data_IF_192257076227
#
_entry.id   IF_192257076227
#
_cell.length_a   1.000
_cell.length_b   1.000
_cell.length_c   1.000
_cell.angle_alpha   90.00
_cell.angle_beta   90.00
_cell.angle_gamma   90.00
#
_symmetry.space_group_name_H-M   'P 1'
#
loop_
_entity.id
_entity.type
_entity.pdbx_description
1 polymer ?
#
# COMPACT_ATOMS: atom_id res chain seq x y z
N UNK A 1 51.08 14.15 25.40
CA UNK A 1 50.51 13.53 23.97
C UNK A 1 50.02 12.02 24.26
N UNK A 2 49.43 11.73 25.25
CA UNK A 2 48.74 10.19 24.98
C UNK A 2 47.13 9.99 25.32
N UNK A 3 46.18 11.19 25.62
CA UNK A 3 45.38 10.85 25.95
C UNK A 3 44.23 11.36 24.52
N UNK A 4 44.71 11.28 23.78
CA UNK A 4 43.99 11.45 22.07
C UNK A 4 43.39 10.05 21.28
N UNK A 5 44.17 8.71 21.72
CA UNK A 5 44.25 7.32 20.80
C UNK A 5 43.22 6.90 21.85
N UNK A 6 43.14 6.96 23.25
CA UNK A 6 42.03 6.24 23.57
C UNK A 6 40.52 6.58 23.14
N UNK A 7 40.24 7.43 22.99
CA UNK A 7 38.94 8.09 22.32
C UNK A 7 38.54 7.40 20.86
N UNK A 8 39.78 6.97 19.80
CA UNK A 8 39.34 6.65 18.77
C UNK A 8 39.29 5.30 18.76
N UNK A 9 39.39 4.79 19.66
CA UNK A 9 39.46 2.57 19.78
C UNK A 9 38.05 2.87 20.22
N UNK A 10 37.34 3.21 21.30
CA UNK A 10 36.19 3.34 21.56
C UNK A 10 35.10 3.74 20.68
N UNK A 11 35.30 4.21 20.02
CA UNK A 11 34.36 4.59 19.09
C UNK A 11 34.29 3.56 17.46
N UNK A 12 35.68 2.73 17.30
CA UNK A 12 35.22 1.63 16.70
C UNK A 12 34.56 0.69 16.79
N UNK A 13 34.67 0.30 18.23
CA UNK A 13 34.13 -1.20 18.87
C UNK A 13 32.38 -0.09 19.17
N UNK A 14 32.37 0.46 19.35
CA UNK A 14 30.40 0.73 19.49
C UNK A 14 30.17 0.78 17.82
N UNK A 15 30.91 1.38 16.81
CA UNK A 15 30.45 1.38 15.53
C UNK A 15 30.08 -0.12 14.94
N UNK A 16 30.92 -1.24 15.05
CA UNK A 16 30.94 -2.53 14.76
C UNK A 16 29.80 -3.08 15.71
N UNK A 17 29.10 -2.51 16.74
CA UNK A 17 28.15 -3.17 17.46
C UNK A 17 26.95 -2.69 16.96
N UNK A 18 26.44 -1.55 16.58
CA UNK A 18 25.15 -0.71 16.11
C UNK A 18 25.18 -0.93 15.24
N UNK A 19 25.88 -1.60 13.91
CA UNK A 19 25.94 -2.24 12.43
C UNK A 19 25.16 -3.71 12.45
N UNK A 20 24.80 -4.09 13.45
CA UNK A 20 24.05 -5.66 13.51
C UNK A 20 23.04 -5.58 14.17
N UNK A 21 21.81 -5.57 13.37
CA UNK A 21 20.54 -5.31 13.89
C UNK A 21 20.13 -6.55 14.90
N UNK A 22 20.80 -7.30 14.81
CA UNK A 22 20.67 -8.60 15.87
C UNK A 22 20.95 -8.74 17.36
N UNK A 23 21.76 -7.60 17.37
CA UNK A 23 22.15 -7.75 18.54
C UNK A 23 22.21 -6.45 19.31
N UNK A 24 21.83 -5.91 20.55
CA UNK A 24 21.71 -5.27 20.97
C UNK A 24 22.19 -5.10 22.84
N UNK A 25 22.81 -3.95 23.01
CA UNK A 25 22.79 -3.58 24.32
C UNK A 25 21.98 -4.07 25.63
N UNK A 26 22.12 -4.77 26.66
CA UNK A 26 20.53 -4.54 27.51
C UNK A 26 21.80 -4.48 28.44
N UNK A 27 21.24 -3.48 29.19
CA UNK A 27 21.84 -3.07 31.08
C UNK A 27 21.36 -1.18 31.16
N UNK A 28 22.06 -1.18 32.33
CA UNK A 28 21.79 0.06 33.04
C UNK A 28 22.89 0.99 32.48
N UNK A 29 22.91 2.14 32.03
CA UNK A 29 23.82 3.60 32.01
C UNK A 29 23.39 4.14 32.95
N UNK A 30 23.88 4.57 34.10
CA UNK A 30 24.37 6.38 34.11
C UNK A 30 24.31 7.16 33.41
N UNK A 31 23.06 7.92 33.31
CA UNK A 31 23.64 9.11 32.48
C UNK A 31 23.30 10.03 33.99
N UNK A 32 23.75 11.86 33.49
CA UNK A 32 23.33 13.01 34.11
C UNK A 32 22.47 13.12 34.65
N UNK A 33 21.34 12.32 33.50
CA UNK A 33 20.00 12.58 34.22
C UNK A 33 19.42 11.52 34.89
N UNK A 34 19.99 10.27 35.12
CA UNK A 34 19.84 8.97 36.15
C UNK A 34 20.19 8.11 35.05
N UNK A 35 19.51 6.55 35.65
CA UNK A 35 19.92 5.60 35.30
C UNK A 35 18.86 5.21 34.11
N UNK A 36 18.95 5.06 32.79
CA UNK A 36 18.79 4.53 31.73
C UNK A 36 19.23 3.20 31.36
N UNK A 37 17.54 2.47 31.45
CA UNK A 37 17.77 0.61 31.37
C UNK A 37 17.31 0.60 29.88
N UNK A 38 18.28 0.09 29.65
CA UNK A 38 17.95 -0.44 28.00
C UNK A 38 17.50 -2.04 27.66
N UNK A 39 16.08 -2.03 27.38
CA UNK A 39 15.69 -3.48 27.14
C UNK A 39 15.25 -3.29 25.53
N UNK A 40 16.20 -3.79 24.89
CA UNK A 40 15.99 -4.24 23.02
C UNK A 40 14.54 -4.67 23.06
N UNK A 41 13.63 -4.13 22.05
CA UNK A 41 12.37 -4.64 21.85
C UNK A 41 12.23 -4.33 20.29
N UNK A 42 11.21 -5.92 20.14
CA UNK A 42 11.16 -5.30 18.51
C UNK A 42 9.80 -4.30 18.24
N UNK A 43 10.15 -3.56 17.28
CA UNK A 43 8.62 -2.99 16.60
C UNK A 43 8.04 -3.58 15.30
N UNK A 44 7.55 -4.14 15.17
CA UNK A 44 6.80 -4.24 13.33
C UNK A 44 5.98 -3.34 12.93
N UNK A 45 6.23 -2.82 11.70
CA UNK A 45 4.89 -2.24 10.90
C UNK A 45 4.76 -3.26 10.11
N UNK A 46 3.43 -2.95 9.79
CA UNK A 46 2.87 -3.84 8.99
C UNK A 46 2.40 -3.00 7.67
N UNK A 47 2.33 -2.97 6.68
CA UNK A 47 1.74 -2.10 5.70
C UNK A 47 0.84 -2.95 4.43
N UNK A 48 -0.69 -2.62 4.74
CA UNK A 48 -1.48 -3.37 3.73
C UNK A 48 -1.81 -2.63 3.55
N UNK A 49 -2.01 -3.17 1.74
CA UNK A 49 -2.35 -1.78 0.12
C UNK A 49 -3.16 -2.79 -0.05
N UNK A 50 -4.53 -2.05 -0.49
CA UNK A 50 -6.05 -2.52 -0.91
C UNK A 50 -5.81 -1.97 -2.01
N UNK A 51 -6.65 -2.64 -2.85
CA UNK A 51 -7.26 -2.05 -3.93
C UNK A 51 -8.89 -1.38 -4.01
N UNK A 52 -9.60 -0.69 -4.13
CA UNK A 52 -11.05 -0.12 -4.41
C UNK A 52 -11.25 -0.09 -5.64
N UNK A 53 -11.81 -0.96 -6.62
CA UNK A 53 -12.74 -1.17 -7.62
C UNK A 53 -14.24 -0.20 -7.94
N UNK A 54 -14.46 0.92 -8.21
CA UNK A 54 -15.83 1.21 -8.08
C UNK A 54 -16.06 1.58 -9.28
N UNK A 55 -17.14 0.57 -9.66
CA UNK A 55 -17.70 0.59 -11.01
C UNK A 55 -19.63 1.71 -10.54
N UNK A 56 -19.33 3.33 -11.76
CA UNK A 56 -20.43 3.92 -11.54
C UNK A 56 -21.04 3.28 -12.60
N UNK A 57 -22.65 3.37 -12.15
CA UNK A 57 -23.80 3.15 -13.67
C UNK A 57 -23.62 4.24 -13.99
N UNK A 58 -23.65 4.61 -15.46
CA UNK A 58 -23.93 5.86 -16.25
C UNK A 58 -25.56 5.89 -15.88
N UNK A 59 -25.56 7.64 -16.63
CA UNK A 59 -26.94 7.72 -15.95
C UNK A 59 -28.33 7.46 -17.79
N UNK A 60 -27.67 6.80 -18.69
CA UNK A 60 -28.20 5.99 -19.67
C UNK A 60 -28.16 4.70 -19.59
N UNK A 61 -27.53 3.95 -18.59
CA UNK A 61 -27.55 2.80 -18.35
C UNK A 61 -28.22 1.54 -18.90
N UNK A 62 -29.47 2.08 -18.44
CA UNK A 62 -30.79 1.68 -19.10
C UNK A 62 -31.42 1.59 -20.54
N UNK A 63 -30.48 1.95 -20.97
CA UNK A 63 -31.40 2.49 -22.34
C UNK A 63 -29.37 2.07 -23.30
N UNK A 64 -28.37 1.59 -22.70
CA UNK A 64 -27.58 1.13 -23.26
C UNK A 64 -27.88 -0.57 -24.45
N UNK A 65 -28.54 -1.42 -23.96
CA UNK A 65 -29.31 -2.68 -24.62
C UNK A 65 -30.08 -2.03 -25.89
N UNK A 66 -30.74 -0.84 -26.01
CA UNK A 66 -31.94 -0.45 -26.81
C UNK A 66 -31.29 0.54 -28.19
N UNK A 67 -30.12 1.07 -27.33
CA UNK A 67 -29.26 2.00 -28.93
C UNK A 67 -27.91 2.04 -28.95
N UNK A 68 -27.19 1.15 -28.43
CA UNK A 68 -26.14 0.39 -28.56
C UNK A 68 -25.46 -1.19 -28.48
N UNK A 69 -26.91 -1.23 -28.03
CA UNK A 69 -26.96 -2.93 -28.16
C UNK A 69 -25.74 -3.91 -27.59
N UNK A 70 -25.73 -3.17 -26.76
CA UNK A 70 -24.77 -4.01 -25.18
C UNK A 70 -25.60 -3.45 -23.63
N UNK A 71 -24.94 -4.39 -22.89
CA UNK A 71 -25.65 -4.41 -21.45
C UNK A 71 -24.55 -3.53 -20.89
N UNK A 72 -25.10 -2.62 -19.48
CA UNK A 72 -24.39 -2.04 -18.74
C UNK A 72 -25.35 -2.18 -17.22
N UNK A 73 -24.27 -2.16 -16.45
CA UNK A 73 -24.42 -1.95 -14.74
C UNK A 73 -25.31 -0.88 -14.60
N UNK A 74 -26.71 -1.33 -13.92
CA UNK A 74 -27.76 -0.44 -13.14
C UNK A 74 -27.00 0.21 -12.45
N UNK A 75 -26.97 -0.53 -11.52
CA UNK A 75 -26.12 0.03 -10.39
C UNK A 75 -24.94 0.53 -9.64
N UNK A 76 -24.43 1.01 -8.97
CA UNK A 76 -23.08 1.19 -8.42
C UNK A 76 -22.83 0.25 -7.51
N UNK A 77 -21.79 -0.55 -7.96
CA UNK A 77 -20.74 -1.48 -7.41
C UNK A 77 -19.62 -1.20 -6.86
N UNK A 78 -18.96 -1.10 -5.69
CA UNK A 78 -17.38 -1.32 -4.95
C UNK A 78 -17.21 -2.20 -4.82
N UNK A 79 -16.36 -2.87 -4.92
CA UNK A 79 -15.37 -4.10 -4.64
C UNK A 79 -13.84 -4.04 -4.19
N UNK A 80 -13.70 -4.19 -2.82
CA UNK A 80 -11.97 -4.06 -2.39
C UNK A 80 -11.34 -5.73 -2.58
N UNK A 81 -10.08 -5.22 -2.79
CA UNK A 81 -9.21 -6.61 -2.81
C UNK A 81 -7.66 -6.14 -2.35
N UNK A 82 -7.63 -7.34 -1.76
CA UNK A 82 -5.91 -7.05 -0.84
C UNK A 82 -4.88 -7.21 -1.94
N UNK A 83 -4.18 -6.17 -2.64
CA UNK A 83 -3.03 -6.28 -3.34
C UNK A 83 -1.80 -6.39 -2.58
N UNK A 84 -1.62 -6.27 -1.56
CA UNK A 84 0.04 -6.65 -0.88
C UNK A 84 -0.40 -6.24 0.24
N UNK A 85 1.03 -6.60 0.72
CA UNK A 85 1.19 -5.93 2.31
C UNK A 85 2.76 -6.10 2.30
N UNK A 86 3.77 -5.19 3.46
CA UNK A 86 5.07 -5.03 3.24
C UNK A 86 5.16 -5.33 4.78
N UNK A 87 5.86 -5.67 5.32
CA UNK A 87 6.38 -6.11 7.02
C UNK A 87 7.97 -5.36 7.22
N UNK A 88 8.28 -4.70 7.69
CA UNK A 88 9.21 -3.70 8.35
C UNK A 88 9.77 -3.65 9.65
N UNK A 89 11.07 -3.36 10.15
CA UNK A 89 11.34 -2.98 11.38
C UNK A 89 10.95 -1.28 11.89
N UNK A 90 10.36 -0.87 13.14
CA UNK A 90 10.14 0.38 12.99
C UNK A 90 11.31 0.82 14.62
N UNK A 91 11.86 1.54 14.32
CA UNK A 91 13.01 2.36 15.34
C UNK A 91 11.95 2.75 16.35
N UNK A 92 12.37 2.81 18.01
CA UNK A 92 11.09 3.50 18.74
C UNK A 92 10.85 5.13 18.76
N UNK A 93 12.15 5.79 17.97
CA UNK A 93 12.01 7.25 17.19
C UNK A 93 11.52 7.16 16.48
N UNK A 94 11.38 6.13 15.38
CA UNK A 94 10.61 5.97 14.05
C UNK A 94 8.93 5.98 14.30
N UNK A 95 8.91 4.92 15.60
CA UNK A 95 7.52 4.90 15.89
C UNK A 95 6.20 6.03 16.61
N UNK A 96 7.62 7.22 17.10
CA UNK A 96 6.68 8.61 17.39
C UNK A 96 6.67 9.58 16.58
N UNK A 97 7.10 9.08 15.24
CA UNK A 97 6.80 9.81 14.58
C UNK A 97 6.57 9.11 13.27
N UNK A 98 5.72 7.93 13.41
CA UNK A 98 5.09 7.24 12.15
C UNK A 98 3.72 8.18 12.41
N UNK A 99 3.51 9.16 12.38
CA UNK A 99 2.41 9.77 11.90
C UNK A 99 1.58 9.35 10.28
N UNK A 100 0.43 8.88 10.17
CA UNK A 100 -0.16 8.37 8.97
C UNK A 100 0.34 7.79 7.84
N UNK A 101 -0.03 7.06 7.45
CA UNK A 101 0.49 6.74 6.34
C UNK A 101 0.37 7.48 4.97
N UNK A 102 1.88 7.60 4.50
CA UNK A 102 1.88 8.52 3.24
C UNK A 102 0.56 8.51 2.23
N UNK A 103 -0.15 9.38 2.50
CA UNK A 103 -1.70 10.23 1.30
C UNK A 103 -1.28 8.56 0.56
N UNK A 104 -2.93 7.97 -0.13
CA UNK A 104 -2.54 6.44 -1.35
C UNK A 104 -2.36 7.49 -2.19
N UNK A 105 -1.89 6.92 -2.92
CA UNK A 105 -0.91 8.02 -4.17
C UNK A 105 -2.42 6.90 -4.96
N UNK A 106 -3.66 8.27 -5.21
CA UNK A 106 -4.21 7.75 -6.46
C UNK A 106 -4.03 7.93 -7.79
N UNK A 107 -3.37 6.42 -8.10
CA UNK A 107 -3.05 6.56 -9.21
C UNK A 107 -4.84 6.33 -9.92
N UNK A 108 -5.05 7.64 -10.24
CA UNK A 108 -6.30 7.25 -11.04
C UNK A 108 -5.99 7.62 -12.66
N UNK A 109 -6.24 6.45 -13.27
CA UNK A 109 -7.32 6.71 -14.27
C UNK A 109 -8.76 7.32 -14.35
N UNK A 110 -8.64 8.32 -13.71
CA UNK A 110 -9.92 8.60 -13.03
C UNK A 110 -10.40 9.98 -12.73
N UNK A 111 -11.27 10.63 -13.15
CA UNK A 111 -11.67 11.63 -13.08
C UNK A 111 -12.77 11.57 -11.90
N UNK A 112 -12.43 12.27 -10.68
CA UNK A 112 -13.22 12.25 -9.35
C UNK A 112 -14.11 12.23 -9.77
N UNK A 113 -15.16 11.38 -9.89
CA UNK A 113 -16.81 11.30 -10.19
C UNK A 113 -17.80 11.84 -9.58
N UNK A 114 -18.27 12.94 -9.81
CA UNK A 114 -19.36 13.08 -9.19
C UNK A 114 -20.64 13.38 -10.32
N UNK A 115 -21.95 13.24 -9.70
CA UNK A 115 -22.82 13.10 -10.40
C UNK A 115 -22.33 14.41 -11.91
N UNK A 116 -22.09 15.65 -11.19
CA UNK A 116 -21.65 17.01 -11.94
C UNK A 116 -20.70 16.56 -12.96
N UNK A 117 -19.84 15.28 -12.92
CA UNK A 117 -18.99 15.36 -13.69
C UNK A 117 -20.11 14.45 -14.88
N UNK A 118 -20.74 13.62 -14.95
CA UNK A 118 -21.35 13.30 -15.86
C UNK A 118 -22.53 14.32 -16.48
N UNK A 119 -22.62 15.34 -16.16
CA UNK A 119 -23.39 16.24 -16.43
C UNK A 119 -22.40 17.46 -17.26
N UNK A 120 -21.01 17.20 -17.11
CA UNK A 120 -20.01 17.77 -17.77
C UNK A 120 -19.64 17.30 -18.92
N UNK A 121 -19.95 16.01 -19.14
CA UNK A 121 -19.63 15.23 -20.47
C UNK A 121 -20.75 15.34 -21.92
N UNK A 122 -22.05 15.83 -21.67
CA UNK A 122 -23.00 16.06 -22.43
C UNK A 122 -22.88 17.58 -23.23
N UNK A 123 -22.64 16.85 -24.74
CA UNK A 123 -21.98 17.84 -25.70
C UNK A 123 -23.16 19.14 -25.57
N UNK A 124 -23.84 19.17 -25.66
CA UNK A 124 -25.08 20.44 -25.26
C UNK A 124 -25.78 20.33 -23.71
N UNK A 125 -25.57 21.11 -22.96
CA UNK A 125 -25.67 21.17 -22.12
C UNK A 125 -27.54 22.21 -21.54
N UNK A 126 -27.54 22.97 -22.72
CA UNK A 126 -28.59 23.87 -22.74
C UNK A 126 -29.80 22.78 -23.70
N UNK A 127 -29.74 21.75 -24.44
CA UNK A 127 -30.65 20.82 -25.34
C UNK A 127 -30.95 19.84 -24.69
N UNK A 128 -29.73 19.52 -24.22
CA UNK A 128 -30.39 17.96 -23.16
C UNK A 128 -30.96 18.17 -21.64
N UNK A 129 -30.94 19.39 -21.29
CA UNK A 129 -31.99 19.82 -19.70
C UNK A 129 -33.44 19.79 -20.07
N UNK A 130 -33.66 19.64 -21.12
CA UNK A 130 -34.94 20.13 -21.60
C UNK A 130 -35.89 18.62 -22.37
N UNK A 131 -34.41 17.50 -22.51
CA UNK A 131 -35.37 16.71 -23.49
C UNK A 131 -35.58 15.11 -22.36
N UNK A 132 -36.65 14.71 -22.57
CA UNK A 132 -36.71 13.53 -21.63
C UNK A 132 -35.69 12.52 -21.66
N UNK A 133 -35.33 11.63 -21.09
CA UNK A 133 -34.07 11.07 -20.40
C UNK A 133 -33.72 10.14 -22.02
N UNK A 134 -34.97 9.17 -22.33
CA UNK A 134 -34.40 8.72 -23.32
C UNK A 134 -34.26 9.39 -24.52
N UNK A 135 -34.68 10.19 -24.91
CA UNK A 135 -34.47 11.23 -26.23
C UNK A 135 -32.89 11.94 -25.46
N UNK A 136 -32.52 12.72 -25.10
CA UNK A 136 -31.02 12.72 -24.49
C UNK A 136 -29.92 11.37 -24.62
N UNK A 137 -30.16 10.04 -24.41
CA UNK A 137 -29.85 8.92 -24.22
C UNK A 137 -29.98 8.66 -26.22
N UNK A 138 -30.88 8.88 -26.66
CA UNK A 138 -30.71 8.43 -28.27
C UNK A 138 -29.72 9.51 -29.01
N UNK A 139 -29.68 10.51 -28.50
CA UNK A 139 -28.51 12.18 -28.77
C UNK A 139 -27.37 11.55 -28.95
N UNK A 140 -27.30 11.37 -27.41
CA UNK A 140 -25.56 10.78 -27.35
C UNK A 140 -25.07 9.19 -28.09
N UNK A 141 -26.67 8.26 -28.40
CA UNK A 141 -25.85 7.53 -28.82
C UNK A 141 -25.71 7.64 -30.58
N UNK A 142 -26.48 8.44 -31.20
CA UNK A 142 -26.05 8.84 -32.08
C UNK A 142 -25.08 9.81 -32.61
N UNK A 143 -24.52 10.54 -31.63
CA UNK A 143 -23.07 11.29 -31.16
C UNK A 143 -22.14 10.18 -31.88
N UNK A 144 -21.92 8.99 -30.57
CA UNK A 144 -21.29 7.92 -30.75
C UNK A 144 -20.77 7.44 -32.28
N UNK A 145 -21.87 7.36 -32.63
CA UNK A 145 -22.09 6.35 -34.30
C UNK A 145 -21.14 7.73 -35.43
N UNK A 146 -21.94 9.03 -35.02
CA UNK A 146 -21.24 10.21 -35.86
C UNK A 146 -19.62 9.89 -35.49
N UNK A 147 -19.32 10.25 -34.51
CA UNK A 147 -17.64 9.97 -34.00
C UNK A 147 -17.07 8.85 -34.98
N UNK A 148 -17.57 7.50 -34.54
CA UNK A 148 -16.93 6.54 -34.94
C UNK A 148 -16.85 6.39 -36.83
N UNK A 149 -17.79 7.30 -37.27
CA UNK A 149 -18.13 7.43 -38.80
C UNK A 149 -16.75 8.13 -39.59
N UNK A 150 -17.07 10.02 -38.67
CA UNK A 150 -15.53 10.71 -39.17
C UNK A 150 -14.25 9.93 -38.52
N UNK A 151 -14.34 9.24 -37.15
CA UNK A 151 -13.19 8.31 -37.67
C UNK A 151 -13.12 7.74 -38.50
N UNK A 152 -13.51 6.82 -39.41
CA UNK A 152 -13.67 6.26 -40.45
C UNK A 152 -13.23 7.26 -41.69
N UNK A 153 -13.71 8.35 -42.20
CA UNK A 153 -13.88 9.33 -42.93
C UNK A 153 -12.34 9.76 -42.95
N UNK A 154 -11.63 10.34 -41.60
CA UNK A 154 -10.45 10.73 -41.44
C UNK A 154 -9.03 9.49 -42.10
N UNK A 155 -9.33 8.78 -42.02
CA UNK A 155 -8.87 7.09 -41.76
C UNK A 155 -8.26 6.99 -43.38
N UNK A 156 -9.87 6.97 -44.16
CA UNK A 156 -9.93 6.54 -45.30
C UNK A 156 -9.35 7.63 -46.21
N UNK A 157 -9.81 8.94 -45.59
CA UNK A 157 -9.08 10.07 -46.71
C UNK A 157 -10.59 11.01 -47.25
N UNK A 158 -11.34 10.48 -46.70
CA UNK A 158 -13.06 10.13 -47.58
C UNK A 158 -13.44 11.67 -47.03
N UNK A 159 -12.93 12.21 -45.96
CA UNK A 159 -13.29 13.84 -45.28
C UNK A 159 -12.54 14.98 -46.02
N UNK A 160 -12.14 15.02 -47.37
CA UNK A 160 -12.27 15.73 -48.40
C UNK A 160 -10.67 16.08 -47.39
N UNK A 161 -10.35 16.81 -46.64
CA UNK A 161 -9.23 17.07 -46.03
C UNK A 161 -8.13 16.16 -45.61
N UNK A 162 -7.09 16.80 -46.61
CA UNK A 162 -5.61 16.22 -46.17
C UNK A 162 -5.09 16.14 -44.77
N UNK A 163 -5.42 15.41 -44.07
CA UNK A 163 -4.75 15.71 -42.33
C UNK A 163 -3.35 14.89 -42.31
N UNK A 164 -2.16 14.63 -41.97
CA UNK A 164 -1.01 13.86 -41.77
C UNK A 164 -0.43 13.89 -40.66
N UNK A 165 0.39 12.88 -40.54
CA UNK A 165 1.13 12.84 -38.69
C UNK A 165 0.57 13.39 -37.60
N UNK A 166 1.16 14.10 -37.11
CA UNK A 166 0.67 14.44 -35.75
C UNK A 166 -0.70 15.28 -35.60
N UNK A 167 -1.02 15.79 -36.51
CA UNK A 167 -2.42 16.35 -37.21
C UNK A 167 -3.63 15.58 -36.39
N UNK A 168 -3.25 14.71 -37.76
CA UNK A 168 -4.13 13.20 -37.64
C UNK A 168 -4.20 12.33 -36.41
N UNK A 169 -3.11 12.36 -36.01
CA UNK A 169 -2.69 11.90 -34.53
C UNK A 169 -3.89 12.56 -33.18
N UNK A 170 -3.50 13.87 -33.59
CA UNK A 170 -4.31 14.50 -32.28
C UNK A 170 -5.73 14.50 -32.61
N UNK A 171 -6.10 14.67 -33.99
CA UNK A 171 -7.67 14.76 -34.16
C UNK A 171 -8.49 13.52 -33.91
N UNK A 172 -7.34 12.10 -34.34
CA UNK A 172 -7.91 10.32 -34.02
C UNK A 172 -8.34 10.04 -32.51
N UNK A 173 -7.16 10.85 -31.32
CA UNK A 173 -6.96 11.59 -29.91
C UNK A 173 -8.41 11.34 -29.29
N UNK A 174 -8.68 12.87 -30.20
CA UNK A 174 -9.88 13.62 -29.59
C UNK A 174 -11.00 13.16 -29.83
N UNK A 175 -11.15 12.67 -31.10
CA UNK A 175 -12.36 11.63 -31.09
C UNK A 175 -12.59 10.39 -30.38
N UNK A 176 -11.52 9.98 -30.10
CA UNK A 176 -11.62 9.06 -29.36
C UNK A 176 -11.72 9.54 -27.85
N UNK A 177 -11.34 10.04 -27.17
CA UNK A 177 -11.42 11.39 -26.19
C UNK A 177 -13.57 11.46 -25.52
N UNK A 178 -13.73 12.06 -27.08
CA UNK A 178 -15.24 11.97 -26.93
C UNK A 178 -16.19 11.10 -26.83
N UNK A 179 -15.90 10.13 -27.83
CA UNK A 179 -16.41 8.71 -28.19
C UNK A 179 -16.62 7.71 -26.75
N UNK A 180 -15.52 8.28 -26.15
CA UNK A 180 -15.23 7.42 -24.35
C UNK A 180 -16.45 8.25 -23.35
N UNK A 181 -16.01 9.30 -23.48
CA UNK A 181 -17.06 10.21 -22.70
C UNK A 181 -18.37 10.10 -23.42
N UNK A 182 -18.20 10.17 -23.95
CA UNK A 182 -20.40 9.90 -24.67
C UNK A 182 -20.74 8.42 -23.71
N UNK A 183 -19.56 7.35 -24.07
CA UNK A 183 -19.67 5.93 -24.11
C UNK A 183 -20.16 5.79 -22.68
N UNK A 184 -19.60 6.40 -21.48
CA UNK A 184 -19.40 5.99 -20.17
C UNK A 184 -20.79 6.62 -19.54
N UNK A 185 -21.46 7.28 -20.44
CA UNK A 185 -22.68 7.94 -20.04
C UNK A 185 -23.54 6.46 -20.09
N UNK A 186 -23.56 5.84 -20.51
CA UNK A 186 -24.19 4.17 -21.32
C UNK A 186 -23.69 3.13 -20.19
N UNK A 187 -22.34 2.48 -20.04
CA UNK A 187 -21.13 1.36 -19.37
C UNK A 187 -21.42 1.87 -18.66
N UNK A 188 -20.99 3.38 -17.90
CA UNK A 188 -20.98 4.09 -16.36
C UNK A 188 -19.19 4.08 -16.56
N UNK A 189 -18.99 4.49 -15.72
CA UNK A 189 -16.82 4.74 -15.21
C UNK A 189 -16.61 3.48 -14.08
N UNK A 190 -15.64 3.10 -14.61
CA UNK A 190 -14.92 2.05 -13.46
C UNK A 190 -13.76 3.16 -13.21
N UNK A 191 -13.58 3.17 -11.66
CA UNK A 191 -12.67 4.15 -10.69
C UNK A 191 -11.90 3.09 -10.17
N UNK A 192 -10.64 2.98 -10.53
CA UNK A 192 -9.68 2.08 -9.66
C UNK A 192 -9.02 2.82 -8.32
N UNK A 193 -8.71 2.90 -7.12
CA UNK A 193 -7.85 3.19 -6.10
C UNK A 193 -7.45 2.54 -5.32
N UNK A 194 -6.35 2.65 -4.55
CA UNK A 194 -4.92 2.22 -3.80
C UNK A 194 -5.23 2.99 -2.50
N UNK A 195 -5.33 1.89 -1.72
CA UNK A 195 -4.92 2.49 -0.13
C UNK A 195 -3.76 2.14 0.63
N UNK A 196 -3.06 2.44 1.41
CA UNK A 196 -2.14 1.54 1.83
C UNK A 196 -2.02 2.14 3.48
N UNK A 197 -2.47 0.78 4.85
CA UNK A 197 -2.50 1.68 5.87
C UNK A 197 -1.29 0.76 6.53
N UNK A 198 -1.26 1.88 7.46
CA UNK A 198 0.20 1.07 8.62
C UNK A 198 -0.09 0.39 10.33
N UNK A 199 -0.11 -0.46 10.41
CA UNK A 199 -0.33 -0.83 11.89
C UNK A 199 0.95 -1.48 12.23
N UNK A 200 1.15 -1.04 13.76
CA UNK A 200 2.09 -1.26 14.61
C UNK A 200 1.80 -2.39 15.16
N UNK A 201 2.93 -3.23 15.41
CA UNK A 201 2.45 -4.84 15.96
C UNK A 201 4.10 -4.71 16.88
N UNK A 202 3.84 -5.10 18.37
CA UNK A 202 4.81 -5.13 19.52
C UNK A 202 4.77 -6.99 19.76
N UNK A 203 5.49 -7.24 19.26
CA UNK A 203 5.82 -8.55 19.56
C UNK A 203 6.04 -9.19 20.93
N UNK A 204 5.21 -10.60 21.17
CA UNK A 204 5.36 -11.20 22.67
C UNK A 204 5.93 -12.53 23.10
N UNK A 205 6.83 -12.80 23.57
CA UNK A 205 7.74 -13.94 24.28
C UNK A 205 6.38 -15.57 24.05
N UNK A 206 4.94 -15.13 23.92
CA UNK A 206 4.60 -16.05 24.07
C UNK A 206 3.24 -16.15 23.14
N UNK A 207 3.17 -15.35 22.21
CA UNK A 207 2.45 -14.99 20.98
C UNK A 207 3.35 -14.85 19.80
N UNK A 208 3.14 -16.02 18.39
CA UNK A 208 3.19 -15.84 17.52
C UNK A 208 2.41 -15.34 16.43
N UNK A 209 1.01 -14.63 16.81
CA UNK A 209 0.29 -14.64 16.14
C UNK A 209 -0.47 -13.62 16.19
N UNK A 210 -0.68 -12.64 15.65
CA UNK A 210 -1.69 -11.08 15.96
C UNK A 210 -2.49 -10.75 14.53
N UNK A 211 -3.29 -10.23 15.17
CA UNK A 211 -4.70 -9.86 14.01
C UNK A 211 -3.92 -8.08 13.85
N UNK A 212 -3.65 -7.99 12.70
CA UNK A 212 -3.36 -6.97 12.37
C UNK A 212 -4.39 -6.01 11.73
N UNK A 213 -5.53 -7.10 11.02
CA UNK A 213 -6.97 -5.78 10.70
C UNK A 213 -7.84 -6.42 10.18
N UNK A 214 -8.97 -6.31 10.12
CA UNK A 214 -10.05 -7.05 9.05
C UNK A 214 -9.97 -6.50 7.62
N UNK A 215 -10.58 -7.42 6.83
CA UNK A 215 -10.61 -6.96 5.45
C UNK A 215 -11.89 -7.60 5.04
N UNK A 216 -12.35 -6.55 4.63
CA UNK A 216 -14.41 -7.00 3.66
C UNK A 216 -14.25 -6.58 2.71
N UNK A 217 -14.43 -7.64 1.33
CA UNK A 217 -14.73 -7.16 -0.15
C UNK A 217 -16.05 -5.72 -0.30
N UNK A 218 -16.42 -5.74 1.03
CA UNK A 218 -17.47 -4.72 0.74
C UNK A 218 -17.25 -3.66 0.99
N UNK A 219 -16.24 -3.53 2.19
CA UNK A 219 -15.87 -2.09 3.12
C UNK A 219 -14.32 -1.93 3.11
N UNK A 220 -13.34 -2.94 2.62
CA UNK A 220 -12.50 -2.50 2.76
C UNK A 220 -11.55 -3.00 3.75
N UNK A 221 -10.52 -2.29 4.39
CA UNK A 221 -9.88 -2.65 5.55
C UNK A 221 -10.55 -2.10 7.19
N UNK A 222 -10.53 -2.85 7.62
CA UNK A 222 -11.93 -2.84 8.76
C UNK A 222 -10.53 -2.81 10.43
N UNK A 223 -11.21 -2.35 11.07
CA UNK A 223 -10.38 -2.40 12.39
C UNK A 223 -10.33 -3.78 13.17
N UNK A 224 -9.75 -4.29 13.74
CA UNK A 224 -9.52 -5.70 14.72
C UNK A 224 -10.52 -5.57 15.37
N UNK A 225 -11.65 -5.19 15.64
CA UNK A 225 -12.84 -5.23 16.58
C UNK A 225 -13.83 -5.37 15.94
N UNK A 226 -14.13 -5.39 14.80
CA UNK A 226 -15.18 -5.01 13.78
C UNK A 226 -15.19 -6.85 13.21
N UNK A 227 -15.96 -7.26 13.79
CA UNK A 227 -16.22 -8.89 13.19
C UNK A 227 -17.19 -9.22 11.47
N UNK A 228 -17.57 -8.08 10.92
CA UNK A 228 -17.82 -8.39 9.80
C UNK A 228 -16.87 -8.83 8.87
N UNK A 229 -15.50 -8.75 8.96
CA UNK A 229 -14.54 -8.63 7.93
C UNK A 229 -13.90 -10.38 8.06
N UNK A 230 -13.17 -10.59 6.95
CA UNK A 230 -12.20 -11.66 7.41
C UNK A 230 -10.87 -11.12 8.25
N UNK A 231 -10.37 -11.78 8.98
CA UNK A 231 -8.66 -11.71 9.76
C UNK A 231 -7.73 -11.41 8.72
N UNK A 232 -7.30 -10.42 8.98
CA UNK A 232 -5.60 -10.39 8.56
C UNK A 232 -4.65 -10.54 9.51
N UNK A 233 -4.31 -11.51 9.33
CA UNK A 233 -2.78 -12.25 10.76
C UNK A 233 -1.69 -11.76 10.03
N UNK A 234 -0.32 -11.59 11.40
CA UNK A 234 0.98 -11.68 11.04
C UNK A 234 0.99 -12.72 12.09
N UNK A 235 1.95 -13.55 11.13
CA UNK A 235 2.11 -14.80 12.34
C UNK A 235 4.10 -14.56 11.62
N UNK A 236 4.25 -14.74 13.09
CA UNK A 236 6.28 -14.86 13.75
C UNK A 236 6.07 -16.15 13.69
N UNK A 237 7.43 -16.75 13.10
CA UNK A 237 7.76 -18.04 13.66
C UNK A 237 9.28 -17.90 13.87
N UNK A 238 9.57 -18.20 15.12
CA UNK A 238 11.37 -18.13 15.11
C UNK A 238 12.33 -19.00 14.72
N UNK A 239 12.95 -18.85 13.80
CA UNK A 239 14.31 -19.41 13.45
C UNK A 239 14.43 -20.97 14.77
N UNK A 240 14.74 -20.34 15.87
CA UNK A 240 15.81 -21.09 16.84
C UNK A 240 17.07 -21.15 16.47
N UNK A 241 17.56 -20.09 15.62
CA UNK A 241 19.04 -20.36 14.95
C UNK A 241 19.50 -18.89 15.64
N UNK A 242 20.08 -19.16 16.64
CA UNK A 242 20.98 -17.92 16.91
C UNK A 242 22.00 -17.64 16.44
N UNK A 243 22.23 -16.06 15.86
CA UNK A 243 23.42 -15.92 14.99
C UNK A 243 24.58 -15.73 15.79
N UNK A 244 24.53 -15.74 17.46
CA UNK A 244 25.81 -14.92 18.03
C UNK A 244 26.54 -16.22 18.85
N UNK A 245 26.48 -17.51 18.39
CA UNK A 245 26.89 -17.97 19.80
C UNK A 245 28.80 -18.03 19.41
N UNK A 246 29.22 -17.56 18.53
CA UNK A 246 30.82 -17.21 18.15
C UNK A 246 31.27 -15.79 19.38
N UNK A 247 29.92 -15.03 19.84
CA UNK A 247 30.39 -13.89 20.60
C UNK A 247 30.19 -14.26 22.09
N UNK A 248 29.91 -15.39 22.51
CA UNK A 248 29.73 -15.54 23.60
C UNK A 248 31.00 -15.86 24.55
N UNK A 249 30.66 -14.92 25.98
CA UNK A 249 31.98 -14.97 26.44
C UNK A 249 32.41 -16.47 27.12
N UNK A 250 33.56 -17.00 27.16
CA UNK A 250 34.12 -18.45 27.80
C UNK A 250 33.88 -18.18 29.13
N UNK A 251 33.99 -19.11 30.23
CA UNK A 251 33.77 -19.34 31.77
C UNK A 251 34.46 -18.32 32.49
N UNK A 252 35.95 -18.29 31.42
CA UNK A 252 36.96 -17.50 32.15
C UNK A 252 37.19 -15.83 31.95
N UNK A 253 36.07 -15.87 31.20
CA UNK A 253 36.24 -13.96 30.98
C UNK A 253 35.37 -13.34 31.91
N UNK A 254 36.22 -12.24 32.73
CA UNK A 254 35.61 -11.75 33.37
C UNK A 254 34.91 -10.14 33.47
N UNK A 255 35.55 -9.72 32.16
CA UNK A 255 35.11 -7.72 31.74
C UNK A 255 33.90 -8.81 30.74
N UNK A 256 33.06 -8.54 31.12
CA UNK A 256 31.42 -9.17 30.19
C UNK A 256 30.60 -8.09 29.89
N UNK A 257 30.02 -8.03 28.66
CA UNK A 257 28.75 -7.11 28.93
C UNK A 257 27.89 -7.45 28.54
N UNK A 258 26.58 -7.29 29.05
CA UNK A 258 25.29 -8.31 28.13
C UNK A 258 24.46 -7.58 27.19
N UNK A 259 24.24 -8.76 26.17
CA UNK A 259 23.55 -8.64 25.29
C UNK A 259 22.38 -8.95 24.73
N UNK A 260 21.54 -8.51 24.41
CA UNK A 260 20.31 -9.49 23.52
C UNK A 260 20.22 -9.32 22.27
N UNK A 261 20.01 -10.91 21.81
CA UNK A 261 20.29 -11.46 20.40
C UNK A 261 18.76 -11.77 20.11
N UNK A 262 18.85 -11.09 19.16
CA UNK A 262 17.30 -11.61 18.30
C UNK A 262 17.38 -12.78 17.34
N UNK A 263 16.31 -13.25 17.31
CA UNK A 263 15.86 -14.43 16.95
C UNK A 263 15.60 -14.15 15.44
N UNK A 264 16.18 -14.50 14.28
CA UNK A 264 15.59 -14.40 12.64
C UNK A 264 14.42 -15.03 12.49
N UNK A 265 13.45 -14.32 12.63
CA UNK A 265 12.64 -15.24 12.97
C UNK A 265 11.42 -14.56 11.52
N UNK A 266 10.74 -15.83 10.97
CA UNK A 266 10.24 -15.67 9.62
C UNK A 266 8.56 -15.26 9.66
N UNK A 267 8.72 -13.69 9.87
CA UNK A 267 6.89 -12.89 10.03
C UNK A 267 6.13 -13.16 8.16
N UNK A 268 5.28 -13.71 8.50
CA UNK A 268 4.39 -13.67 7.69
C UNK A 268 3.32 -12.85 7.78
N UNK A 269 2.63 -12.21 6.78
CA UNK A 269 0.99 -11.72 6.55
C UNK A 269 0.13 -12.65 5.38
N UNK A 270 -0.47 -13.24 6.35
CA UNK A 270 -1.93 -13.84 5.39
C UNK A 270 -3.57 -13.56 6.00
N UNK A 271 -4.48 -13.45 4.71
CA UNK A 271 -5.45 -13.14 5.03
C UNK A 271 -6.11 -14.35 3.60
N UNK A 272 -7.01 -14.88 4.72
CA UNK A 272 -7.96 -15.43 3.85
C UNK A 272 -7.48 -17.06 3.15
N UNK A 273 -6.64 -17.36 3.65
CA UNK A 273 -5.58 -18.52 3.72
C UNK A 273 -4.16 -18.24 2.15
N UNK A 274 -4.21 -16.88 1.99
CA UNK A 274 -3.53 -16.65 1.18
C UNK A 274 -2.17 -15.57 1.68
N UNK A 275 -0.98 -16.08 1.57
CA UNK A 275 0.18 -15.32 1.80
C UNK A 275 0.33 -14.09 1.10
N UNK A 276 0.60 -13.22 1.66
CA UNK A 276 0.96 -11.68 0.69
C UNK A 276 2.40 -10.82 1.13
N UNK A 277 2.91 -10.89 2.34
CA UNK A 277 4.12 -11.13 2.56
C UNK A 277 4.59 -11.75 3.52
N UNK A 278 6.01 -11.80 3.37
CA UNK A 278 6.90 -12.86 4.36
C UNK A 278 8.38 -12.05 3.96
N UNK A 279 9.03 -11.75 5.58
CA UNK A 279 10.24 -11.37 5.68
C UNK A 279 10.81 -11.91 6.46
N UNK A 280 12.50 -12.01 6.69
CA UNK A 280 12.95 -12.69 7.97
C UNK A 280 13.31 -11.28 8.54
N UNK A 281 13.22 -11.45 9.52
CA UNK A 281 13.23 -9.63 10.79
C UNK A 281 13.39 -10.28 12.07
N UNK A 282 14.71 -9.63 12.89
CA UNK A 282 15.24 -9.88 14.01
C UNK A 282 13.95 -9.62 14.76
N UNK A 283 13.68 -10.78 15.81
CA UNK A 283 12.72 -10.42 16.95
C UNK A 283 13.12 -11.11 18.36
N UNK A 284 13.27 -9.56 19.14
CA UNK A 284 14.16 -9.75 20.26
C UNK A 284 13.59 -10.43 20.94
N UNK A 285 12.10 -10.14 21.35
CA UNK A 285 11.06 -11.18 22.33
C UNK A 285 11.39 -12.95 22.18
N UNK A 286 11.71 -13.34 21.01
CA UNK A 286 12.39 -14.45 20.82
C UNK A 286 13.80 -14.99 21.14
N UNK A 287 14.04 -14.16 21.14
CA UNK A 287 15.60 -13.91 21.08
C UNK A 287 16.53 -14.38 22.77
N UNK A 288 17.55 -14.71 22.80
CA UNK A 288 18.01 -14.64 24.05
C UNK A 288 19.60 -13.65 24.85
N UNK A 289 19.58 -13.69 26.11
CA UNK A 289 20.65 -12.83 26.55
C UNK A 289 21.67 -13.89 26.38
N UNK A 290 23.04 -12.82 25.97
CA UNK A 290 24.45 -13.69 26.15
C UNK A 290 25.30 -12.69 26.68
N UNK A 291 26.78 -13.24 27.58
CA UNK A 291 27.84 -12.46 27.55
C UNK A 291 28.70 -11.92 26.94
N UNK A 292 28.76 -11.31 26.61
CA UNK A 292 30.20 -10.83 25.42
C UNK A 292 31.22 -10.06 26.34
N UNK A 293 32.52 -11.22 25.82
CA UNK A 293 33.70 -10.70 25.95
C UNK A 293 34.24 -8.98 25.91
N UNK A 294 34.73 -8.28 26.59
CA UNK A 294 35.54 -7.30 26.51
C UNK A 294 36.76 -7.03 25.87
N UNK A 295 37.10 -6.56 24.80
CA UNK A 295 38.11 -6.78 23.96
C UNK A 295 39.30 -6.09 25.31
N UNK A 296 40.74 -6.78 25.51
CA UNK A 296 41.42 -6.63 26.16
C UNK A 296 42.21 -5.35 25.87
N UNK A 297 42.30 -4.22 26.39
CA UNK A 297 43.45 -3.67 26.40
C UNK A 297 44.80 -3.89 25.99
#
# INVERSE_FOLDING_TARGET
MKFRLLSLALFLTGAVMAQNPYIALQGADATSEGIRISQPRTILAVDVTVACDRVLAGPYARYAQKFLGVRASLADKTTWSITGAQIALLDAETCLRASAPAPATLRSRSYAVSEEDFARLQPDKLDMAVLPLEDAARAAAERIFSLRRYRLELITGEAGEHVFGEGLNAALAEIDRQEQSCLELFLGKQVVSTETRRYVVYPQSDKKQYIVCRFSPAAGLLPENDLSGDIVLLQIEPSGALPASELEAGPKEREVVKCRVADPSACTVVAGGREYARSVLPVFEFGRTINVALPRK
#
